data_IF_111958979989
#
_entry.id   IF_111958979989
#
_cell.length_a   1.000
_cell.length_b   1.000
_cell.length_c   1.000
_cell.angle_alpha   90.00
_cell.angle_beta   90.00
_cell.angle_gamma   90.00
#
_symmetry.space_group_name_H-M   'P 1'
#
loop_
_entity.id
_entity.type
_entity.pdbx_description
1 polymer ?
#
# COMPACT_ATOMS: atom_id res chain seq x y z
N UNK A 1 7.80 -9.02 16.89
CA UNK A 1 7.79 -7.96 16.52
C UNK A 1 8.63 -6.76 17.68
N UNK A 2 7.34 -5.96 17.91
CA UNK A 2 7.50 -4.91 19.08
C UNK A 2 8.52 -5.25 20.21
N UNK A 3 9.01 -6.47 20.67
CA UNK A 3 9.76 -6.71 21.80
C UNK A 3 11.35 -6.88 21.14
N UNK A 4 11.51 -6.89 20.26
CA UNK A 4 12.89 -7.09 19.40
C UNK A 4 13.16 -5.74 18.44
N UNK A 5 11.78 -4.76 18.54
CA UNK A 5 11.65 -3.76 17.71
C UNK A 5 12.02 -3.65 15.74
N UNK A 6 12.49 -5.13 15.73
CA UNK A 6 13.17 -5.31 14.36
C UNK A 6 11.51 -6.23 13.81
N UNK A 7 11.58 -6.61 12.49
CA UNK A 7 10.82 -7.35 11.87
C UNK A 7 11.30 -7.75 10.32
N UNK A 8 11.32 -9.27 9.86
CA UNK A 8 11.65 -9.34 8.71
C UNK A 8 10.68 -9.29 7.59
N UNK A 9 10.58 -8.43 6.18
CA UNK A 9 9.63 -8.49 5.54
C UNK A 9 10.28 -8.52 4.01
N UNK A 10 10.89 -9.30 3.12
CA UNK A 10 10.77 -9.46 2.02
C UNK A 10 12.57 -9.60 2.04
N UNK A 11 12.91 -10.56 2.36
CA UNK A 11 14.03 -10.86 3.28
C UNK A 11 15.06 -9.41 3.69
N UNK A 12 14.66 -8.58 4.06
CA UNK A 12 15.35 -7.58 5.18
C UNK A 12 14.58 -7.12 6.29
N UNK A 13 15.55 -6.86 7.42
CA UNK A 13 15.10 -6.31 8.47
C UNK A 13 15.02 -5.09 8.70
N UNK A 14 13.26 -4.58 9.33
CA UNK A 14 12.88 -3.29 8.96
C UNK A 14 12.53 -3.02 10.88
N UNK A 15 13.23 -1.84 11.07
CA UNK A 15 12.10 -1.62 12.46
C UNK A 15 10.80 -1.30 12.80
N UNK A 16 10.54 -1.74 13.27
CA UNK A 16 8.92 -1.70 13.73
C UNK A 16 8.92 -1.20 15.28
N UNK A 17 7.92 -0.15 15.51
CA UNK A 17 7.53 0.68 16.25
C UNK A 17 5.72 0.49 16.69
N UNK A 18 5.31 0.24 17.75
CA UNK A 18 4.04 0.41 18.18
C UNK A 18 3.73 1.96 18.26
N UNK A 19 2.16 2.63 17.69
CA UNK A 19 1.44 2.02 17.23
C UNK A 19 0.95 0.90 15.91
N UNK A 20 2.34 1.16 14.74
CA UNK A 20 2.07 1.07 13.43
C UNK A 20 2.21 -0.16 13.51
N UNK A 21 1.23 -0.30 12.27
CA UNK A 21 1.14 -2.02 12.13
C UNK A 21 2.54 -2.75 11.24
N UNK A 22 2.98 -3.61 12.26
CA UNK A 22 4.08 -5.01 11.71
C UNK A 22 3.54 -5.52 10.48
N UNK A 23 4.50 -4.79 9.52
CA UNK A 23 4.52 -5.64 8.26
C UNK A 23 3.55 -7.25 7.98
N UNK A 24 3.36 -7.50 7.14
CA UNK A 24 2.91 -9.29 7.52
C UNK A 24 2.85 -9.44 5.68
N UNK A 25 3.11 -10.71 5.89
CA UNK A 25 3.94 -11.78 4.99
C UNK A 25 3.25 -11.72 3.99
N UNK A 26 1.87 -11.66 3.79
CA UNK A 26 0.76 -11.21 2.51
C UNK A 26 0.99 -10.14 1.57
N UNK A 27 1.50 -9.23 2.12
CA UNK A 27 1.89 -7.98 1.82
C UNK A 27 3.33 -7.95 0.39
N UNK A 28 3.98 -9.18 1.03
CA UNK A 28 4.92 -9.49 0.01
C UNK A 28 4.62 -9.64 -1.76
N UNK A 29 3.39 -10.06 -1.70
CA UNK A 29 3.25 -10.66 -2.72
C UNK A 29 2.46 -9.36 -3.73
N UNK A 30 2.41 -8.05 -2.91
CA UNK A 30 1.98 -6.82 -3.84
C UNK A 30 2.90 -6.04 -3.87
N UNK A 31 4.43 -6.55 -3.27
CA UNK A 31 6.02 -6.07 -4.16
C UNK A 31 5.59 -6.68 -5.12
N UNK A 32 5.72 -8.08 -5.23
CA UNK A 32 5.44 -9.28 -6.76
C UNK A 32 4.75 -8.84 -7.95
N UNK A 33 3.29 -8.05 -7.84
CA UNK A 33 2.37 -7.66 -8.56
C UNK A 33 2.64 -6.51 -9.34
N UNK A 34 3.56 -5.78 -7.98
CA UNK A 34 4.19 -4.31 -8.63
C UNK A 34 5.44 -4.38 -9.73
N UNK A 35 6.62 -5.26 -8.70
CA UNK A 35 7.83 -5.25 -9.79
C UNK A 35 6.97 -6.08 -11.16
N UNK A 36 6.40 -6.69 -11.17
CA UNK A 36 5.90 -7.36 -12.59
C UNK A 36 5.78 -6.16 -13.16
N UNK A 37 4.34 -4.88 -12.77
CA UNK A 37 4.00 -4.11 -13.68
C UNK A 37 5.64 -3.23 -14.33
N UNK A 38 6.33 -3.15 -13.38
CA UNK A 38 8.09 -2.03 -13.54
C UNK A 38 8.83 -3.36 -14.11
N UNK A 39 8.64 -4.16 -14.75
CA UNK A 39 9.49 -5.13 -15.65
C UNK A 39 8.63 -4.46 -17.45
N UNK A 40 7.76 -4.54 -17.40
CA UNK A 40 7.05 -4.02 -18.89
C UNK A 40 7.23 -2.66 -19.23
N UNK A 41 8.78 -1.75 -17.94
CA UNK A 41 8.69 -0.76 -18.70
C UNK A 41 10.03 -0.60 -18.94
N UNK A 42 10.21 0.17 -20.35
CA UNK A 42 11.25 1.05 -20.40
C UNK A 42 11.81 1.66 -19.99
N UNK A 43 11.18 2.27 -19.65
CA UNK A 43 11.90 4.24 -18.97
C UNK A 43 11.65 3.96 -17.46
N UNK A 44 12.41 4.89 -16.23
CA UNK A 44 11.83 5.34 -15.10
C UNK A 44 11.17 5.57 -14.81
N UNK A 45 9.98 5.18 -14.03
CA UNK A 45 8.85 5.09 -13.91
C UNK A 45 8.73 6.00 -12.11
N UNK A 46 7.37 6.61 -12.09
CA UNK A 46 7.04 6.70 -10.84
C UNK A 46 6.23 6.05 -9.86
N UNK A 47 6.35 6.01 -8.57
CA UNK A 47 6.02 4.87 -7.53
C UNK A 47 5.53 5.52 -6.55
N UNK A 48 4.39 5.44 -6.02
CA UNK A 48 4.04 6.00 -4.59
C UNK A 48 3.34 4.75 -3.74
N UNK A 49 3.65 4.91 -2.81
CA UNK A 49 2.91 3.86 -1.79
C UNK A 49 2.56 4.77 -0.93
N UNK A 50 0.94 4.41 -0.74
CA UNK A 50 -0.23 5.42 0.28
C UNK A 50 -0.61 4.52 1.35
N UNK A 51 -0.46 5.52 2.52
CA UNK A 51 -0.32 4.31 3.90
C UNK A 51 0.54 3.93 4.30
N UNK A 52 2.02 4.07 3.95
CA UNK A 52 2.96 3.55 3.90
C UNK A 52 3.42 2.75 5.35
N UNK A 53 3.15 3.33 5.96
CA UNK A 53 3.42 2.89 7.91
C UNK A 53 4.77 2.57 8.20
N UNK A 54 5.21 1.23 8.19
CA UNK A 54 6.73 1.23 8.83
C UNK A 54 7.74 1.52 7.21
N UNK A 55 7.02 1.90 5.93
CA UNK A 55 8.17 1.98 4.66
C UNK A 55 8.51 0.54 4.56
N UNK A 56 7.86 0.03 4.72
CA UNK A 56 8.61 -1.97 4.31
C UNK A 56 8.03 -2.31 2.64
N UNK A 57 7.12 -1.48 2.19
CA UNK A 57 6.58 -1.68 0.91
C UNK A 57 7.17 -0.74 0.32
N UNK A 58 7.65 0.53 0.08
CA UNK A 58 8.50 1.82 -0.32
C UNK A 58 9.72 1.53 -0.49
N UNK A 59 10.34 1.02 0.53
CA UNK A 59 11.88 1.08 0.95
C UNK A 59 12.07 -0.57 0.30
N UNK A 60 11.43 -1.36 0.26
CA UNK A 60 11.40 -2.90 -1.12
C UNK A 60 11.96 -2.37 -2.25
N UNK A 61 10.27 -1.67 -2.46
CA UNK A 61 10.35 -1.34 -4.25
C UNK A 61 12.06 -0.53 -4.52
N UNK A 62 11.99 0.77 -4.08
CA UNK A 62 12.86 1.22 -4.26
C UNK A 62 14.13 0.55 -3.97
N UNK A 63 14.75 -0.72 -3.31
CA UNK A 63 15.70 -1.87 -3.35
C UNK A 63 15.74 -2.81 -4.40
N UNK A 64 14.70 -2.77 -4.93
CA UNK A 64 14.53 -4.48 -5.96
C UNK A 64 14.54 -3.43 -7.50
N UNK A 65 13.56 -2.37 -7.22
CA UNK A 65 14.39 -1.43 -9.04
C UNK A 65 14.49 0.01 -8.62
N UNK A 66 15.64 -0.01 -8.64
CA UNK A 66 16.48 1.66 -8.07
C UNK A 66 16.65 2.35 -9.05
N UNK A 67 16.07 1.88 -10.48
CA UNK A 67 15.99 2.95 -11.46
C UNK A 67 14.78 3.97 -11.40
N UNK A 68 13.77 3.47 -10.68
CA UNK A 68 12.65 3.92 -10.23
C UNK A 68 12.61 5.19 -9.15
N UNK A 69 11.45 6.21 -9.37
CA UNK A 69 11.50 7.20 -8.42
C UNK A 69 10.50 6.89 -7.47
N UNK A 70 10.63 6.94 -5.90
CA UNK A 70 9.50 6.18 -5.03
C UNK A 70 9.11 7.54 -4.09
N UNK A 71 8.62 7.25 -3.81
CA UNK A 71 7.34 8.13 -3.18
C UNK A 71 6.84 7.39 -1.98
N UNK A 72 6.60 7.74 -0.61
CA UNK A 72 6.06 7.25 0.39
C UNK A 72 4.56 7.87 1.45
N UNK A 73 4.20 7.94 1.60
CA UNK A 73 2.64 8.69 2.14
C UNK A 73 2.18 8.04 2.82
N UNK A 74 2.45 8.70 4.62
CA UNK A 74 1.07 8.69 5.45
C UNK A 74 0.36 9.33 5.92
N UNK A 75 -0.25 9.53 6.63
CA UNK A 75 -1.22 10.61 7.30
C UNK A 75 -0.79 10.71 8.78
N UNK A 76 0.31 9.98 9.56
CA UNK A 76 0.82 9.80 10.79
C UNK A 76 2.49 10.06 11.06
N UNK A 77 2.63 11.03 11.28
CA UNK A 77 4.07 11.58 11.13
C UNK A 77 4.77 10.82 11.79
N UNK A 78 4.72 9.72 12.70
CA UNK A 78 5.35 8.89 13.17
C UNK A 78 6.11 7.62 12.44
N UNK A 79 4.78 7.28 11.41
CA UNK A 79 5.32 6.83 10.10
C UNK A 79 6.10 7.21 9.57
N UNK A 80 5.88 8.31 8.74
CA UNK A 80 7.03 9.23 7.80
C UNK A 80 8.16 9.00 8.70
N UNK A 81 7.94 9.39 10.22
CA UNK A 81 9.34 9.30 10.69
C UNK A 81 10.52 7.80 10.77
N UNK A 82 9.52 6.38 10.83
CA UNK A 82 10.22 5.44 11.08
C UNK A 82 10.33 4.89 9.15
N UNK A 83 9.67 4.96 8.36
CA UNK A 83 10.04 4.93 7.28
C UNK A 83 11.50 5.65 6.44
N UNK A 84 11.35 6.92 7.05
CA UNK A 84 12.55 7.80 7.08
C UNK A 84 13.75 6.71 7.38
N UNK A 85 13.72 6.37 8.31
CA UNK A 85 14.83 5.57 9.66
C UNK A 85 15.06 4.17 8.47
N UNK A 86 13.88 3.69 8.22
CA UNK A 86 14.08 2.25 7.48
C UNK A 86 14.45 2.60 5.93
N UNK A 87 14.38 3.33 5.50
CA UNK A 87 15.04 3.75 4.08
C UNK A 87 16.71 4.20 4.40
N UNK A 88 17.05 4.58 5.51
CA UNK A 88 18.30 5.08 5.81
C UNK A 88 19.14 3.41 6.09
N UNK A 89 18.72 2.98 6.73
CA UNK A 89 18.81 1.73 7.42
C UNK A 89 19.43 0.48 5.98
N UNK A 90 18.08 0.91 4.80
CA UNK A 90 18.55 0.00 3.78
C UNK A 90 19.33 0.74 2.27
N UNK A 91 19.30 2.23 2.57
CA UNK A 91 20.20 3.06 1.67
C UNK A 91 19.28 3.21 0.41
N UNK A 92 17.66 3.31 0.83
CA UNK A 92 16.82 3.34 -0.17
C UNK A 92 16.93 4.52 -0.48
N UNK A 93 16.96 5.08 -2.13
CA UNK A 93 16.46 6.79 -2.05
C UNK A 93 14.91 6.79 -2.52
N UNK A 94 13.90 7.58 -0.96
CA UNK A 94 13.01 7.64 -1.66
C UNK A 94 11.95 8.69 -0.45
N UNK A 95 11.66 9.75 -1.65
CA UNK A 95 10.54 10.98 -1.34
C UNK A 95 9.49 10.78 -0.03
N UNK A 96 9.49 10.80 1.26
CA UNK A 96 8.23 10.50 2.27
C UNK A 96 7.99 11.89 2.52
N UNK A 97 6.77 11.68 2.28
CA UNK A 97 5.03 12.99 3.24
C UNK A 97 4.26 12.59 3.97
N UNK A 98 4.25 13.46 4.43
CA UNK A 98 3.09 13.47 5.30
C UNK A 98 1.60 13.94 4.55
N UNK A 99 1.03 12.95 4.39
CA UNK A 99 -0.08 13.38 3.49
C UNK A 99 -1.26 12.74 4.13
N UNK A 100 -3.01 12.63 4.34
CA UNK A 100 -3.93 12.53 4.15
C UNK A 100 -4.17 11.54 2.49
N UNK A 101 -4.15 10.22 2.44
CA UNK A 101 -4.21 9.86 1.20
C UNK A 101 -3.10 10.21 0.01
N UNK A 102 -3.82 10.77 -1.30
CA UNK A 102 -3.01 11.26 -2.05
C UNK A 102 -3.26 12.76 -2.25
N UNK A 103 -3.67 13.36 -0.86
CA UNK A 103 -4.34 15.34 -1.02
C UNK A 103 -2.84 15.96 -1.09
N UNK A 104 -1.52 15.52 -0.74
CA UNK A 104 -0.02 16.29 -0.85
C UNK A 104 -0.02 16.45 -2.65
N UNK A 105 -0.72 15.75 -3.39
CA UNK A 105 -0.54 16.09 -4.85
C UNK A 105 -1.98 16.47 -5.28
N UNK A 106 -1.78 18.13 -5.27
CA UNK A 106 -3.50 18.82 -5.65
C UNK A 106 -3.50 19.18 -7.51
N UNK A 107 -4.16 18.64 -7.80
CA UNK A 107 -5.25 18.84 -9.04
C UNK A 107 -5.20 17.50 -9.66
N UNK A 108 -5.36 17.88 -11.02
CA UNK A 108 -5.46 16.44 -11.84
C UNK A 108 -5.16 15.87 -13.06
N UNK A 109 -3.57 16.30 -12.26
CA UNK A 109 -2.21 16.11 -13.19
C UNK A 109 -1.68 14.56 -13.03
N UNK A 110 -1.86 14.00 -14.13
CA UNK A 110 -1.52 12.43 -14.14
C UNK A 110 -0.01 12.51 -13.65
N UNK A 111 0.56 11.71 -12.71
CA UNK A 111 2.28 11.87 -11.89
C UNK A 111 2.42 10.92 -11.88
N UNK A 112 1.89 9.81 -11.40
CA UNK A 112 2.58 8.09 -11.28
C UNK A 112 2.51 6.88 -12.53
N UNK A 113 3.45 6.28 -12.75
CA UNK A 113 2.78 5.13 -13.33
C UNK A 113 2.65 4.16 -12.28
N UNK A 114 2.81 4.11 -11.07
CA UNK A 114 2.26 2.64 -10.16
C UNK A 114 1.86 3.68 -9.19
N UNK A 115 0.43 3.37 -8.42
CA UNK A 115 0.43 3.20 -7.34
C UNK A 115 0.14 2.13 -6.98
N UNK A 116 0.52 2.08 -5.11
CA UNK A 116 0.25 0.81 -4.10
C UNK A 116 -0.15 1.12 -2.70
N UNK A 117 -0.99 0.45 -2.51
CA UNK A 117 -1.08 0.30 -0.86
C UNK A 117 -1.59 -1.02 -0.60
N UNK A 118 -1.47 -0.86 1.42
CA UNK A 118 -2.27 -1.65 2.18
C UNK A 118 -2.87 -0.58 2.63
N UNK A 119 -4.45 -0.53 2.97
CA UNK A 119 -4.59 0.77 3.61
C UNK A 119 -5.04 -0.25 4.30
N UNK A 120 -5.65 0.65 5.44
CA UNK A 120 -6.94 -0.34 6.33
C UNK A 120 -8.03 -0.56 5.54
N UNK A 121 -8.70 -2.13 6.50
CA UNK A 121 -9.63 -2.65 5.39
C UNK A 121 -10.07 -3.75 6.48
N UNK A 122 -10.34 -3.33 7.36
CA UNK A 122 -10.74 -4.51 8.63
C UNK A 122 -12.50 -3.68 9.17
N UNK A 123 -13.50 -4.14 8.72
CA UNK A 123 -15.25 -4.24 9.22
C UNK A 123 -15.06 -3.57 10.79
N UNK A 124 -15.55 -2.32 11.45
CA UNK A 124 -15.48 -2.03 12.45
C UNK A 124 -16.24 -3.49 13.24
N UNK A 125 -16.81 -4.36 13.07
CA UNK A 125 -17.66 -5.33 13.72
C UNK A 125 -17.08 -6.57 14.43
N UNK A 126 -15.82 -6.48 13.40
CA UNK A 126 -14.37 -7.39 13.23
C UNK A 126 -13.48 -6.99 14.23
N UNK A 127 -13.32 -6.01 14.49
CA UNK A 127 -12.59 -5.63 15.91
C UNK A 127 -12.29 -6.49 16.72
N UNK A 128 -13.75 -7.23 17.67
CA UNK A 128 -13.48 -7.70 18.54
C UNK A 128 -13.38 -9.27 18.25
N UNK A 129 -12.90 -9.60 16.85
CA UNK A 129 -12.55 -10.75 16.67
C UNK A 129 -10.98 -11.38 16.21
N UNK A 130 -10.25 -9.96 16.54
CA UNK A 130 -8.84 -9.89 16.21
C UNK A 130 -7.91 -10.28 16.95
N UNK A 131 -6.96 -10.83 16.89
CA UNK A 131 -5.99 -11.37 18.22
C UNK A 131 -5.93 -10.20 18.84
N UNK A 132 -5.77 -10.53 20.41
CA UNK A 132 -5.62 -9.24 21.54
C UNK A 132 -3.96 -9.08 21.07
N UNK A 133 -3.07 -9.53 20.47
CA UNK A 133 -1.68 -8.88 20.49
C UNK A 133 -2.19 -7.35 19.25
N UNK A 134 -2.82 -7.58 18.29
CA UNK A 134 -3.09 -6.67 17.15
C UNK A 134 -3.82 -5.59 18.20
N UNK A 135 -4.82 -6.02 18.62
CA UNK A 135 -5.95 -4.49 19.23
C UNK A 135 -5.12 -4.13 20.57
N UNK A 136 -4.23 -4.74 21.25
CA UNK A 136 -3.50 -3.83 22.71
C UNK A 136 -2.26 -3.28 21.66
N UNK A 137 -1.75 -3.76 20.73
CA UNK A 137 -0.48 -3.22 20.20
C UNK A 137 -0.20 -2.33 19.07
N UNK A 138 -1.32 -2.18 17.94
CA UNK A 138 -1.50 -1.77 17.01
C UNK A 138 -2.61 -0.91 17.18
N UNK A 139 -2.88 0.66 16.44
CA UNK A 139 -3.42 1.26 16.40
C UNK A 139 -4.71 1.23 15.30
N UNK A 140 -5.85 1.43 15.96
CA UNK A 140 -7.30 1.01 15.30
C UNK A 140 -7.32 1.53 13.22
N UNK A 141 -6.82 3.30 13.95
CA UNK A 141 -7.27 3.90 12.46
C UNK A 141 -5.97 3.03 11.35
N UNK A 142 -5.25 2.15 11.69
CA UNK A 142 -4.29 1.18 10.61
C UNK A 142 -4.91 -0.05 10.44
N UNK A 143 -6.30 -0.25 11.08
CA UNK A 143 -6.46 -2.11 10.74
C UNK A 143 -8.25 -0.99 10.06
N UNK A 144 -8.65 -0.55 10.78
CA UNK A 144 -10.44 -0.27 10.49
C UNK A 144 -10.85 0.81 9.48
N UNK A 145 -12.21 0.05 8.69
CA UNK A 145 -12.54 1.15 7.80
C UNK A 145 -13.35 1.52 7.52
N UNK A 146 -14.23 1.69 8.37
CA UNK A 146 -15.87 1.93 8.21
C UNK A 146 -16.39 0.68 8.61
N UNK A 147 -17.65 0.72 8.43
CA UNK A 147 -18.98 -0.58 8.46
C UNK A 147 -18.34 -1.93 7.74
N UNK A 148 -18.05 -1.31 6.63
CA UNK A 148 -18.01 -2.66 5.57
C UNK A 148 -15.91 -2.98 5.26
N UNK A 149 -15.25 -2.00 5.67
CA UNK A 149 -14.47 -1.64 5.35
C UNK A 149 -13.70 -1.13 3.91
N UNK A 150 -14.50 -0.28 3.56
CA UNK A 150 -13.77 -0.29 2.10
C UNK A 150 -14.23 1.45 2.61
N UNK A 151 -13.83 2.21 3.02
CA UNK A 151 -13.86 4.04 3.47
C UNK A 151 -12.87 4.22 2.71
N UNK A 152 -11.76 3.77 3.12
CA UNK A 152 -10.44 4.04 2.57
C UNK A 152 -10.52 3.90 1.03
N UNK A 153 -10.89 2.95 0.69
CA UNK A 153 -10.97 2.74 -0.82
C UNK A 153 -11.65 3.46 -1.86
N UNK A 154 -12.64 3.81 -0.80
CA UNK A 154 -13.92 4.64 -1.62
C UNK A 154 -12.99 6.12 -1.58
N UNK A 155 -12.61 6.47 -1.22
CA UNK A 155 -11.21 8.04 -1.00
C UNK A 155 -10.11 7.47 -1.74
N UNK A 156 -9.85 6.36 -1.61
CA UNK A 156 -8.24 6.60 -2.37
C UNK A 156 -8.15 5.91 -4.00
N UNK A 157 -9.47 5.17 -4.60
CA UNK A 157 -9.68 5.13 -6.01
C UNK A 157 -9.76 6.10 -6.80
N UNK A 158 -10.66 7.15 -6.53
CA UNK A 158 -10.87 7.63 -7.13
C UNK A 158 -10.01 9.45 -7.20
N UNK A 159 -8.80 9.03 -5.76
CA UNK A 159 -7.53 10.54 -6.07
C UNK A 159 -6.73 9.45 -7.23
N UNK A 160 -6.41 8.11 -6.91
CA UNK A 160 -5.77 7.16 -8.19
C UNK A 160 -5.68 7.13 -9.22
N UNK A 161 -7.12 7.43 -9.78
CA UNK A 161 -7.34 7.51 -11.33
C UNK A 161 -7.03 8.96 -11.76
N UNK A 162 -7.21 9.66 -11.29
CA UNK A 162 -7.00 11.36 -11.40
C UNK A 162 -4.81 11.54 -11.76
N UNK A 163 -4.67 11.00 -10.50
CA UNK A 163 -3.00 11.01 -10.71
C UNK A 163 -2.10 9.57 -11.28
N UNK A 164 -2.85 9.02 -11.86
CA UNK A 164 -2.47 7.87 -12.76
C UNK A 164 -2.24 8.21 -14.31
N UNK A 165 -0.97 8.11 -14.83
CA UNK A 165 -0.60 8.33 -16.16
C UNK A 165 -1.18 7.17 -16.75
N UNK A 166 -1.90 7.44 -18.40
CA UNK A 166 -2.52 6.68 -19.09
C UNK A 166 -1.81 5.28 -19.23
N UNK A 167 -2.68 4.08 -18.92
CA UNK A 167 -1.65 2.55 -18.70
C UNK A 167 -0.66 2.57 -17.28
N UNK A 168 -1.21 3.22 -16.56
CA UNK A 168 -0.39 3.07 -14.90
C UNK A 168 -1.40 2.53 -14.23
N UNK A 169 -0.30 1.72 -13.17
CA UNK A 169 -1.07 0.79 -12.29
C UNK A 169 -1.63 1.48 -10.79
N UNK A 170 -3.17 0.78 -10.38
CA UNK A 170 -3.04 0.92 -9.30
C UNK A 170 -3.01 -0.47 -8.85
N UNK A 171 -2.12 -0.99 -7.51
CA UNK A 171 -2.13 -2.54 -6.72
C UNK A 171 -2.51 -2.30 -5.09
N UNK A 172 -3.47 -2.96 -4.58
CA UNK A 172 -4.05 -2.80 -3.41
C UNK A 172 -4.39 -4.03 -2.92
N UNK A 173 -3.52 -3.93 -1.34
CA UNK A 173 -4.10 -5.34 -0.56
C UNK A 173 -5.37 -5.50 -0.45
N UNK A 174 -5.73 -6.31 0.29
CA UNK A 174 -7.26 -6.14 0.53
C UNK A 174 -7.87 -7.45 1.52
N UNK A 175 -8.75 -6.94 2.55
CA UNK A 175 -9.37 -8.27 2.88
C UNK A 175 -10.24 -9.30 1.70
N UNK A 176 -10.15 -10.73 2.86
CA UNK A 176 -10.71 -11.74 1.70
C UNK A 176 -11.87 -11.62 1.33
N UNK A 177 -12.87 -10.99 1.43
CA UNK A 177 -14.08 -10.91 0.74
C UNK A 177 -14.38 -9.45 0.22
N UNK A 178 -13.45 -8.42 -0.07
CA UNK A 178 -13.48 -7.97 -0.54
C UNK A 178 -13.23 -7.29 -2.29
N UNK A 179 -12.67 -8.40 -3.10
CA UNK A 179 -12.58 -8.47 -4.11
C UNK A 179 -14.06 -7.68 -5.22
N UNK A 180 -15.28 -8.71 -4.55
CA UNK A 180 -15.98 -8.06 -5.71
C UNK A 180 -16.44 -6.62 -5.49
N UNK A 181 -16.83 -6.49 -4.28
CA UNK A 181 -17.47 -4.85 -4.31
C UNK A 181 -15.87 -3.98 -4.71
N UNK A 182 -15.29 -4.06 -4.72
CA UNK A 182 -13.76 -3.64 -5.27
C UNK A 182 -13.82 -3.11 -6.73
N UNK A 183 -13.76 -4.34 -7.09
CA UNK A 183 -14.13 -4.59 -8.66
C UNK A 183 -15.12 -3.61 -8.95
N UNK A 184 -16.26 -3.93 -8.64
CA UNK A 184 -17.27 -2.92 -8.91
C UNK A 184 -16.79 -1.56 -8.48
N UNK A 185 -16.21 -1.06 -7.58
CA UNK A 185 -15.70 0.32 -7.72
C UNK A 185 -14.63 0.87 -8.28
N UNK A 186 -13.77 -0.04 -9.19
CA UNK A 186 -12.50 0.36 -9.79
C UNK A 186 -13.01 0.39 -11.50
N UNK A 187 -14.02 -0.49 -11.74
CA UNK A 187 -14.75 -0.56 -12.90
C UNK A 187 -15.64 0.42 -12.65
N UNK A 188 -16.33 1.21 -11.59
CA UNK A 188 -17.08 2.24 -11.79
C UNK A 188 -16.40 4.11 -11.91
N UNK A 189 -14.90 3.23 -11.19
CA UNK A 189 -14.22 4.81 -11.18
C UNK A 189 -13.50 4.65 -13.12
N UNK A 190 -13.63 3.83 -13.99
CA UNK A 190 -12.87 4.07 -14.86
C UNK A 190 -12.01 3.13 -15.28
N UNK A 191 -11.48 2.14 -14.43
CA UNK A 191 -10.35 1.65 -14.33
C UNK A 191 -10.42 0.37 -15.17
N UNK A 192 -9.57 -0.22 -16.10
CA UNK A 192 -9.32 -1.32 -16.97
C UNK A 192 -8.51 -2.58 -16.12
N UNK A 193 -8.58 -3.60 -16.87
CA UNK A 193 -7.60 -5.09 -16.35
C UNK A 193 -7.65 -5.16 -14.88
N UNK A 194 -8.56 -5.41 -14.79
CA UNK A 194 -8.72 -5.60 -12.89
C UNK A 194 -8.66 -7.00 -13.30
N UNK A 195 -7.59 -7.35 -12.00
CA UNK A 195 -6.95 -9.22 -11.89
C UNK A 195 -7.13 -8.58 -10.30
N UNK A 196 -7.29 -9.84 -10.08
CA UNK A 196 -7.12 -10.77 -8.36
C UNK A 196 -6.04 -11.46 -8.72
N UNK A 197 -4.77 -11.63 -7.07
CA UNK A 197 -4.32 -12.32 -6.86
C UNK A 197 -3.95 -13.25 -5.51
N UNK A 198 -4.67 -14.09 -5.87
CA UNK A 198 -4.65 -14.84 -4.55
C UNK A 198 -2.94 -15.19 -3.56
N UNK A 199 -3.24 -15.27 -2.38
CA UNK A 199 -1.99 -16.11 -1.75
C UNK A 199 -1.83 -17.53 -1.75
N UNK A 200 -0.90 -17.50 -0.82
CA UNK A 200 -0.72 -19.19 -1.03
C UNK A 200 -1.71 -19.86 -0.35
N UNK A 201 -2.21 -19.32 0.41
CA UNK A 201 -3.93 -19.84 0.83
C UNK A 201 -5.14 -20.09 0.10
N UNK A 202 -4.76 -19.62 -1.03
CA UNK A 202 -5.59 -19.34 -2.19
C UNK A 202 -6.39 -18.39 -1.58
N UNK A 203 -6.55 -17.91 -0.94
CA UNK A 203 -7.28 -16.00 -0.34
C UNK A 203 -6.76 -14.66 -1.59
N UNK A 204 -8.07 -14.51 -2.27
CA UNK A 204 -7.96 -13.15 -2.87
C UNK A 204 -7.28 -12.27 -2.01
N UNK A 205 -6.10 -11.49 -1.99
CA UNK A 205 -5.42 -10.46 -1.15
C UNK A 205 -5.02 -9.17 -1.79
N UNK A 206 -4.27 -9.46 -3.73
CA UNK A 206 -3.99 -8.37 -4.38
C UNK A 206 -5.00 -8.09 -5.53
N UNK A 207 -5.41 -7.04 -5.28
CA UNK A 207 -6.08 -6.59 -6.65
C UNK A 207 -5.33 -5.34 -7.49
N UNK A 208 -4.99 -5.85 -8.42
CA UNK A 208 -4.50 -4.70 -9.75
C UNK A 208 -5.80 -3.80 -10.93
N UNK A 209 -5.31 -3.18 -11.26
CA UNK A 209 -6.12 -2.17 -11.91
C UNK A 209 -5.48 -1.38 -12.71
N UNK A 210 -5.84 -1.29 -14.10
CA UNK A 210 -4.65 -0.37 -15.47
C UNK A 210 -5.79 0.82 -15.23
N UNK A 211 -4.60 2.29 -15.79
CA UNK A 211 -5.85 3.53 -15.99
C UNK A 211 -5.84 3.04 -17.75
N UNK A 212 -6.54 3.53 -17.96
CA UNK A 212 -7.11 3.35 -19.79
C UNK A 212 -5.85 3.83 -20.38
N UNK A 213 -5.78 3.66 -21.39
CA UNK A 213 -4.04 4.72 -22.50
C UNK A 213 -5.26 6.09 -22.91
#
# INVERSE_FOLDING_TARGET
AYIFGEWEFYGRSFLVRPPLLTPRPETEHLIEVGLAFLSEKEMPCRIIDVGCGTGCIAVTLACEAPRHEVFALDIRPDAAALTKMNARQHRAEISVLRSDLLAAFPGNTPLFDLIVSNPPYVPEDEWSRLSPVITRHEDPGALLAGRDGLDIYRRLIPQAKTLLLPGGALVLETGEDQHPPLKALLSKSGFVEIRSFSDLAGFDRILSARCPL
#
